data_IF_887606820940
#
_entry.id   IF_887606820940
#
_cell.length_a   1.000
_cell.length_b   1.000
_cell.length_c   1.000
_cell.angle_alpha   90.00
_cell.angle_beta   90.00
_cell.angle_gamma   90.00
#
_symmetry.space_group_name_H-M   'P 1'
#
loop_
_entity.id
_entity.type
_entity.pdbx_description
1 polymer ?
#
# COMPACT_ATOMS: atom_id res chain seq x y z
N UNK A 1 -28.16 38.28 -2.65
CA UNK A 1 -27.26 38.38 -1.58
C UNK A 1 -26.24 37.18 -1.17
N UNK A 2 -25.13 36.85 -0.39
CA UNK A 2 -24.48 35.38 -0.06
C UNK A 2 -24.29 35.41 1.19
N UNK A 3 -24.28 34.81 1.83
CA UNK A 3 -24.34 34.66 3.23
C UNK A 3 -24.20 35.74 4.28
N UNK A 4 -25.83 36.54 4.01
CA UNK A 4 -25.63 38.00 4.89
C UNK A 4 -24.67 38.82 3.84
N UNK A 5 -24.01 38.91 3.10
CA UNK A 5 -22.81 39.78 2.34
C UNK A 5 -24.02 40.87 1.47
N UNK A 6 -22.88 41.73 0.84
CA UNK A 6 -23.85 42.69 0.26
C UNK A 6 -24.58 42.28 -0.71
N UNK A 7 -25.28 43.33 -1.25
CA UNK A 7 -26.76 42.71 -2.49
C UNK A 7 -26.20 43.08 -3.59
N UNK A 8 -26.33 42.17 -4.65
CA UNK A 8 -26.29 42.47 -6.01
C UNK A 8 -26.89 42.12 -6.66
N UNK A 9 -26.90 43.03 -7.86
CA UNK A 9 -28.09 42.84 -8.67
C UNK A 9 -27.27 42.10 -9.88
N UNK A 10 -28.53 41.31 -10.90
CA UNK A 10 -28.15 40.70 -11.88
C UNK A 10 -29.44 39.59 -12.30
N UNK A 11 -28.42 38.30 -12.17
CA UNK A 11 -29.67 37.03 -12.51
C UNK A 11 -28.49 35.96 -12.55
N UNK A 12 -26.70 36.52 -11.85
CA UNK A 12 -26.16 35.30 -11.66
C UNK A 12 -25.25 35.66 -10.42
N UNK A 13 -24.80 34.72 -9.70
CA UNK A 13 -24.20 34.93 -8.61
C UNK A 13 -22.71 34.07 -8.73
N UNK A 14 -21.62 34.37 -7.70
CA UNK A 14 -20.55 33.40 -8.20
C UNK A 14 -20.20 32.77 -6.45
N UNK A 15 -20.20 31.29 -6.15
CA UNK A 15 -19.83 31.06 -4.92
C UNK A 15 -18.24 30.39 -5.00
N UNK A 16 -17.39 30.65 -4.41
CA UNK A 16 -15.95 29.89 -5.26
C UNK A 16 -15.04 29.38 -3.72
N UNK A 17 -15.56 29.22 -2.64
CA UNK A 17 -15.02 28.82 -1.41
C UNK A 17 -15.98 27.24 -0.97
N UNK A 18 -15.54 26.59 -1.05
CA UNK A 18 -16.07 25.64 -0.18
C UNK A 18 -16.67 25.75 1.06
N UNK A 19 -17.71 25.04 1.50
CA UNK A 19 -18.77 25.08 2.83
C UNK A 19 -20.40 25.10 2.31
N UNK A 20 -21.18 25.50 3.59
CA UNK A 20 -22.45 25.87 3.27
C UNK A 20 -22.75 27.43 2.84
N UNK A 21 -23.67 27.62 1.91
CA UNK A 21 -24.23 29.18 1.38
C UNK A 21 -25.61 29.01 1.19
N UNK A 22 -25.83 29.90 1.90
CA UNK A 22 -27.37 30.14 1.61
C UNK A 22 -27.22 31.84 0.92
N UNK A 23 -28.18 31.40 -0.19
CA UNK A 23 -28.70 32.53 -1.13
C UNK A 23 -29.67 33.04 -0.72
N UNK A 24 -29.91 34.24 -0.88
CA UNK A 24 -31.12 34.80 -0.64
C UNK A 24 -31.00 35.73 -2.32
N UNK A 25 -32.40 35.85 -2.67
CA UNK A 25 -32.97 36.73 -4.08
C UNK A 25 -34.21 37.34 -3.97
N UNK A 26 -34.33 38.09 -4.71
CA UNK A 26 -35.68 38.64 -4.84
C UNK A 26 -35.38 39.39 -6.03
N UNK A 27 -36.34 40.15 -6.81
CA UNK A 27 -36.89 40.54 -7.47
C UNK A 27 -37.42 42.50 -7.22
N UNK A 28 -36.86 43.21 -7.75
CA UNK A 28 -37.91 44.51 -7.85
C UNK A 28 -38.10 45.16 -9.30
N UNK A 29 -39.46 46.02 -9.22
CA UNK A 29 -40.43 46.33 -10.40
C UNK A 29 -39.76 47.51 -10.83
N UNK A 30 -39.96 48.12 -11.99
CA UNK A 30 -39.62 49.90 -12.25
C UNK A 30 -40.49 50.70 -11.40
N UNK A 31 -41.42 50.28 -10.61
CA UNK A 31 -42.23 51.28 -9.26
C UNK A 31 -41.52 51.10 -8.25
N UNK A 32 -40.64 50.30 -8.08
CA UNK A 32 -40.06 50.15 -6.66
C UNK A 32 -40.55 49.19 -5.70
N UNK A 33 -41.69 48.02 -6.43
CA UNK A 33 -42.03 47.01 -5.49
C UNK A 33 -41.06 45.91 -5.51
N UNK A 34 -40.76 45.74 -3.98
CA UNK A 34 -40.00 44.59 -4.06
C UNK A 34 -40.76 43.30 -3.77
N UNK A 35 -40.41 41.94 -4.13
CA UNK A 35 -41.13 40.91 -3.98
C UNK A 35 -40.10 40.22 -2.82
N UNK A 36 -41.13 39.26 -2.29
CA UNK A 36 -40.30 38.86 -0.85
C UNK A 36 -39.26 37.89 -1.05
N UNK A 37 -38.12 38.48 -0.03
CA UNK A 37 -36.71 37.87 0.02
C UNK A 37 -37.37 35.80 -0.42
N UNK A 38 -36.79 34.90 -1.22
CA UNK A 38 -36.44 33.81 -0.72
C UNK A 38 -34.84 33.09 -0.49
N UNK A 39 -34.71 32.04 -0.14
CA UNK A 39 -33.49 31.31 -0.08
C UNK A 39 -33.61 29.94 -0.45
N UNK A 40 -32.16 29.89 -0.73
CA UNK A 40 -31.50 28.26 -1.32
C UNK A 40 -30.49 28.20 -0.38
N UNK A 41 -30.11 26.61 -0.10
CA UNK A 41 -29.04 26.35 0.51
C UNK A 41 -28.28 24.93 -0.64
N UNK A 42 -26.90 25.51 -0.54
CA UNK A 42 -26.00 25.05 -1.21
C UNK A 42 -24.72 24.67 -0.80
N UNK A 43 -24.66 23.10 -0.86
CA UNK A 43 -22.70 22.45 -0.15
C UNK A 43 -22.43 22.83 -1.59
N UNK A 44 -21.56 23.74 -1.25
CA UNK A 44 -20.06 23.70 -2.23
C UNK A 44 -19.01 22.74 -1.48
N UNK A 45 -18.22 21.65 -2.75
CA UNK A 45 -17.44 20.77 -1.67
C UNK A 45 -16.45 20.72 -3.08
N UNK A 46 -15.13 21.62 -3.30
CA UNK A 46 -14.22 21.25 -4.35
C UNK A 46 -12.99 20.78 -3.93
N UNK A 47 -12.66 20.43 -2.62
CA UNK A 47 -11.43 19.67 -1.95
C UNK A 47 -11.75 18.07 -2.61
N UNK A 48 -11.01 17.66 -2.83
CA UNK A 48 -10.85 16.38 -3.02
C UNK A 48 -10.37 15.88 -1.88
N UNK A 49 -10.49 14.26 -1.76
CA UNK A 49 -10.11 13.31 -0.61
C UNK A 49 -9.10 13.28 -0.25
N UNK A 50 -8.43 13.34 0.79
CA UNK A 50 -6.88 13.18 1.01
C UNK A 50 -6.64 11.36 1.14
N UNK A 51 -5.45 11.19 0.64
CA UNK A 51 -5.51 9.33 0.75
C UNK A 51 -3.65 9.37 1.31
N UNK A 52 -3.53 8.47 2.40
CA UNK A 52 -2.55 8.28 3.31
C UNK A 52 -2.50 6.51 2.89
N UNK A 53 -0.94 6.43 3.08
CA UNK A 53 -0.74 5.08 3.29
C UNK A 53 0.54 5.45 4.45
N UNK A 54 0.68 4.02 5.36
CA UNK A 54 1.73 4.25 6.72
C UNK A 54 2.81 3.60 6.13
N UNK A 55 3.23 3.68 4.89
CA UNK A 55 4.84 3.45 4.76
C UNK A 55 4.99 4.21 3.32
N UNK A 56 6.29 4.98 3.35
CA UNK A 56 6.88 5.45 2.33
C UNK A 56 7.19 4.82 1.37
N UNK A 57 7.17 5.48 0.34
CA UNK A 57 7.65 4.87 -1.46
C UNK A 57 8.79 3.90 -1.75
N UNK A 58 9.18 3.07 -1.88
CA UNK A 58 10.34 2.47 -2.43
C UNK A 58 10.75 1.71 -1.09
N UNK A 59 9.55 1.26 0.13
CA UNK A 59 10.44 0.80 1.22
C UNK A 59 10.99 -0.61 1.18
N UNK A 60 11.46 -0.89 1.64
CA UNK A 60 12.14 -2.59 1.33
C UNK A 60 11.50 -3.57 2.26
N UNK A 61 11.36 -4.42 1.95
CA UNK A 61 10.55 -5.85 2.54
C UNK A 61 11.66 -7.12 2.58
N UNK A 62 12.60 -7.94 3.41
CA UNK A 62 12.91 -8.84 3.29
C UNK A 62 12.28 -10.29 3.28
N UNK A 63 11.78 -11.08 2.61
CA UNK A 63 11.09 -12.01 2.19
C UNK A 63 10.70 -12.75 3.57
N UNK A 64 11.74 -12.89 4.51
CA UNK A 64 10.78 -13.47 5.88
C UNK A 64 10.10 -12.47 6.58
N UNK A 65 9.80 -11.30 6.34
CA UNK A 65 8.69 -10.42 6.99
C UNK A 65 7.28 -10.48 6.44
N UNK A 66 6.80 -9.94 7.01
CA UNK A 66 4.99 -9.28 6.97
C UNK A 66 4.84 -8.16 6.34
N UNK A 67 4.81 -8.13 4.99
CA UNK A 67 4.52 -6.75 4.21
C UNK A 67 3.33 -6.37 4.91
N UNK A 68 3.20 -5.14 5.80
CA UNK A 68 1.89 -4.76 6.95
C UNK A 68 2.19 -3.02 6.90
N UNK A 69 0.93 -2.77 5.83
CA UNK A 69 0.87 -1.19 5.31
C UNK A 69 -0.50 -0.50 5.18
N UNK A 70 -1.25 -0.14 5.89
CA UNK A 70 -2.53 0.61 6.21
C UNK A 70 -2.64 1.61 5.26
N UNK A 71 -3.81 1.59 4.52
CA UNK A 71 -4.38 2.86 3.59
C UNK A 71 -5.71 3.40 4.45
N UNK A 72 -5.35 4.87 4.37
CA UNK A 72 -6.71 5.44 5.25
C UNK A 72 -7.07 6.79 4.18
N UNK A 73 -8.43 6.71 3.44
CA UNK A 73 -8.78 8.03 2.57
C UNK A 73 -9.91 8.64 3.72
N UNK A 74 -9.65 10.19 3.67
CA UNK A 74 -10.44 10.57 4.55
C UNK A 74 -11.28 11.93 3.48
N UNK A 75 -12.27 12.44 4.16
CA UNK A 75 -12.84 13.77 3.42
C UNK A 75 -13.59 14.17 4.40
N UNK A 76 -13.25 16.05 4.67
CA UNK A 76 -13.97 16.45 5.56
C UNK A 76 -15.39 16.94 5.60
N UNK A 77 -15.11 17.65 4.14
CA UNK A 77 -16.85 18.08 4.04
C UNK A 77 -17.78 17.40 3.26
N UNK A 78 -17.45 16.45 2.47
CA UNK A 78 -18.52 15.69 1.89
C UNK A 78 -18.50 14.32 2.24
N UNK A 79 -17.58 13.38 3.14
CA UNK A 79 -17.29 12.27 3.41
C UNK A 79 -16.69 11.31 2.31
N UNK A 80 -16.85 10.43 2.48
CA UNK A 80 -16.20 9.51 1.52
C UNK A 80 -17.52 8.98 0.59
N UNK A 81 -17.42 8.33 -0.51
CA UNK A 81 -18.57 7.87 -1.11
C UNK A 81 -17.91 6.51 -1.94
N UNK A 82 -16.58 6.47 -2.17
CA UNK A 82 -16.50 5.40 -2.57
C UNK A 82 -15.06 5.13 -2.44
N UNK A 83 -14.12 3.98 -2.41
CA UNK A 83 -12.48 3.95 -2.05
C UNK A 83 -11.85 2.64 -1.92
N UNK A 84 -11.04 2.73 -2.72
CA UNK A 84 -10.56 1.24 -3.09
C UNK A 84 -9.36 1.03 -2.18
N UNK A 85 -8.95 2.17 -0.98
CA UNK A 85 -7.92 2.27 0.03
C UNK A 85 -8.18 1.00 0.88
N UNK A 86 -7.32 -0.13 0.79
CA UNK A 86 -7.55 -1.30 1.29
C UNK A 86 -5.75 -1.70 2.05
N UNK A 87 -5.67 -2.12 3.37
CA UNK A 87 -4.96 -2.49 4.07
C UNK A 87 -3.79 -3.60 3.29
N UNK A 88 -2.81 -3.70 3.53
CA UNK A 88 -2.05 -5.12 3.04
C UNK A 88 -1.34 -5.58 3.97
N UNK A 89 -1.76 -7.01 4.27
CA UNK A 89 -0.78 -7.67 5.79
C UNK A 89 -0.79 -9.19 4.87
N UNK A 90 0.52 -8.86 4.23
CA UNK A 90 0.57 -10.67 3.75
C UNK A 90 1.66 -10.71 4.12
N UNK A 91 2.64 -12.39 4.34
CA UNK A 91 3.97 -12.39 4.48
C UNK A 91 4.45 -12.10 3.07
N UNK A 92 6.01 -11.67 3.25
CA UNK A 92 6.41 -11.13 2.43
C UNK A 92 7.01 -12.06 1.02
N UNK A 93 7.44 -13.36 1.38
CA UNK A 93 7.57 -14.18 0.35
C UNK A 93 6.49 -14.67 -0.19
N UNK A 94 5.30 -14.68 -0.46
CA UNK A 94 4.44 -14.79 -0.63
C UNK A 94 3.55 -14.22 -2.14
N UNK A 95 4.26 -12.83 -2.02
CA UNK A 95 3.97 -11.49 -2.75
C UNK A 95 5.04 -12.02 -4.08
N UNK A 96 6.24 -12.32 -3.90
CA UNK A 96 7.20 -12.40 -5.32
C UNK A 96 8.13 -11.34 -5.00
N UNK A 97 9.55 -11.93 -5.34
CA UNK A 97 10.79 -10.73 -5.27
C UNK A 97 10.22 -9.78 -6.44
N UNK A 98 9.79 -8.61 -6.39
CA UNK A 98 9.52 -7.57 -7.11
C UNK A 98 9.97 -6.43 -6.36
N UNK A 99 9.77 -5.16 -7.33
CA UNK A 99 9.10 -4.04 -6.87
C UNK A 99 7.38 -4.33 -7.14
N UNK A 100 6.90 -4.38 -6.38
CA UNK A 100 4.72 -4.33 -6.40
C UNK A 100 4.88 -2.83 -5.93
N UNK A 101 3.44 -2.07 -6.75
CA UNK A 101 3.00 -1.01 -6.53
C UNK A 101 1.44 -1.51 -5.68
N UNK A 102 1.19 -0.59 -4.93
CA UNK A 102 -0.02 -0.82 -4.24
C UNK A 102 -0.71 1.23 -4.52
N UNK A 103 -1.99 0.89 -5.16
CA UNK A 103 -2.57 1.63 -5.62
C UNK A 103 -3.98 2.48 -4.94
N UNK A 104 -4.20 3.19 -4.29
CA UNK A 104 -5.47 3.63 -3.81
C UNK A 104 -6.20 4.35 -4.51
N UNK A 105 -7.29 5.07 -4.61
CA UNK A 105 -8.56 6.23 -5.33
C UNK A 105 -9.57 6.21 -4.34
N UNK A 106 -10.41 7.20 -4.01
CA UNK A 106 -10.98 7.49 -3.73
C UNK A 106 -12.03 8.56 -4.38
N UNK A 107 -13.51 8.33 -4.38
CA UNK A 107 -14.40 9.77 -4.20
C UNK A 107 -15.02 10.07 -3.18
N UNK A 108 -15.59 11.54 -3.25
CA UNK A 108 -15.97 11.80 -1.97
C UNK A 108 -17.93 11.83 -2.27
N UNK A 109 -18.86 12.20 -1.50
CA UNK A 109 -20.01 12.81 -2.48
C UNK A 109 -20.22 14.13 -3.24
N UNK A 110 -19.30 14.86 -3.06
CA UNK A 110 -19.37 15.88 -4.17
C UNK A 110 -18.82 15.68 -5.75
N UNK A 111 -18.47 14.49 -5.21
CA UNK A 111 -17.94 13.81 -6.95
C UNK A 111 -16.24 13.97 -6.94
N UNK A 112 -15.32 14.58 -5.95
CA UNK A 112 -13.92 14.92 -6.16
C UNK A 112 -13.61 13.54 -6.10
N UNK A 113 -12.35 13.47 -6.43
CA UNK A 113 -11.46 12.26 -7.07
C UNK A 113 -10.14 13.07 -6.42
N UNK A 114 -9.95 11.42 -5.81
CA UNK A 114 -8.20 11.52 -5.64
C UNK A 114 -7.81 9.82 -5.87
N UNK A 115 -5.94 10.14 -5.88
CA UNK A 115 -5.68 8.16 -6.12
C UNK A 115 -4.25 8.77 -5.86
N UNK A 116 -3.57 7.73 -5.32
CA UNK A 116 -2.58 8.05 -4.73
C UNK A 116 -1.62 6.04 -4.85
N UNK A 117 -0.85 6.51 -5.16
CA UNK A 117 0.10 5.08 -5.39
C UNK A 117 1.58 5.37 -4.58
N UNK A 118 1.99 3.86 -3.88
CA UNK A 118 3.32 4.23 -3.69
C UNK A 118 3.91 2.27 -4.11
N UNK A 119 5.42 2.37 -3.74
CA UNK A 119 5.94 1.22 -4.65
C UNK A 119 6.28 0.23 -2.97
N UNK A 120 6.90 -0.58 -2.74
CA UNK A 120 7.02 -1.28 -1.80
C UNK A 120 7.83 -3.07 -2.66
N UNK A 121 9.34 -2.96 -2.31
CA UNK A 121 10.04 -3.69 -2.97
C UNK A 121 10.39 -5.15 -2.14
N UNK A 122 9.97 -6.60 -2.88
CA UNK A 122 10.09 -7.45 -1.57
C UNK A 122 11.70 -7.97 -2.37
N UNK A 123 12.63 -8.74 -1.34
CA UNK A 123 13.97 -8.71 -1.47
C UNK A 123 14.70 -9.96 -0.77
N UNK A 124 15.50 -10.43 -1.30
CA UNK A 124 15.75 -11.66 -0.28
C UNK A 124 17.64 -11.69 -0.04
N UNK A 125 18.05 -12.36 0.86
CA UNK A 125 19.66 -12.25 0.98
C UNK A 125 19.97 -13.54 1.74
N UNK A 126 20.91 -13.83 2.14
CA UNK A 126 21.33 -15.11 3.44
C UNK A 126 20.54 -15.53 4.56
N UNK A 127 20.25 -14.14 5.29
CA UNK A 127 19.97 -13.68 6.50
C UNK A 127 18.45 -13.93 6.35
N UNK A 128 17.78 -13.13 5.39
CA UNK A 128 16.32 -13.12 5.27
C UNK A 128 15.70 -14.83 5.00
N UNK A 129 16.84 -15.74 4.14
CA UNK A 129 16.42 -17.07 3.99
C UNK A 129 16.78 -18.01 4.89
N UNK A 130 18.00 -17.13 6.12
CA UNK A 130 18.06 -18.31 7.16
C UNK A 130 17.21 -18.31 8.13
N UNK A 131 16.42 -17.00 8.45
CA UNK A 131 15.02 -16.46 9.14
C UNK A 131 13.98 -17.16 8.98
N UNK A 132 13.52 -17.05 7.66
CA UNK A 132 12.43 -17.96 6.74
C UNK A 132 12.70 -19.45 6.96
N UNK A 133 13.59 -19.85 6.63
CA UNK A 133 13.81 -21.45 6.96
C UNK A 133 13.63 -21.88 8.16
N UNK A 134 13.84 -21.02 9.44
CA UNK A 134 13.68 -21.30 10.65
C UNK A 134 12.23 -20.89 11.06
N UNK A 135 11.48 -20.21 10.29
CA UNK A 135 10.01 -19.89 10.45
C UNK A 135 9.20 -21.26 9.94
N UNK A 136 9.75 -21.71 8.96
CA UNK A 136 8.67 -22.81 8.23
C UNK A 136 9.35 -23.91 9.40
N UNK A 137 10.55 -24.24 10.51
CA UNK A 137 11.32 -25.49 10.78
C UNK A 137 10.97 -25.11 12.49
N UNK A 138 9.95 -23.76 12.39
CA UNK A 138 9.30 -23.82 13.64
C UNK A 138 9.22 -24.94 15.19
N UNK A 139 8.40 -25.60 14.73
CA UNK A 139 8.17 -26.92 15.51
C UNK A 139 9.36 -27.85 15.38
N UNK A 140 10.65 -27.73 14.78
CA UNK A 140 11.37 -28.60 14.34
C UNK A 140 13.00 -28.07 14.12
N UNK A 141 12.98 -27.25 14.87
CA UNK A 141 14.54 -26.67 15.20
C UNK A 141 15.66 -27.41 14.94
N UNK A 142 15.73 -28.48 15.49
CA UNK A 142 16.76 -29.39 15.36
C UNK A 142 16.80 -29.93 13.94
N UNK A 143 16.44 -29.71 13.36
CA UNK A 143 16.36 -30.26 11.32
C UNK A 143 16.68 -28.49 10.76
N UNK A 144 16.87 -27.38 11.49
CA UNK A 144 16.94 -26.54 10.65
C UNK A 144 18.85 -26.08 10.51
N UNK A 145 19.27 -26.52 11.49
CA UNK A 145 20.62 -26.39 11.58
C UNK A 145 21.77 -26.87 10.42
N UNK A 146 21.11 -27.50 9.76
CA UNK A 146 21.84 -28.25 8.30
C UNK A 146 22.10 -27.67 7.15
N UNK A 147 20.53 -26.99 7.11
CA UNK A 147 19.75 -26.02 6.29
C UNK A 147 20.55 -24.59 6.39
N UNK A 148 20.51 -24.08 7.61
CA UNK A 148 21.17 -22.70 7.60
C UNK A 148 22.95 -22.32 8.08
N UNK A 149 23.63 -23.98 8.03
CA UNK A 149 24.80 -24.57 7.58
C UNK A 149 25.74 -24.03 6.18
N UNK A 150 24.43 -24.72 5.44
CA UNK A 150 24.36 -24.16 4.04
C UNK A 150 24.27 -22.67 3.36
N UNK A 151 23.82 -22.07 3.77
CA UNK A 151 23.16 -20.72 3.69
C UNK A 151 24.14 -19.84 4.24
N UNK A 152 24.90 -20.19 5.43
CA UNK A 152 26.18 -19.28 6.22
C UNK A 152 27.80 -19.59 5.92
N UNK A 153 27.39 -20.67 4.95
CA UNK A 153 28.80 -21.09 3.71
C UNK A 153 28.77 -20.56 2.18
N UNK A 154 27.30 -20.12 1.88
CA UNK A 154 27.46 -19.65 0.96
C UNK A 154 27.83 -18.60 1.03
N UNK A 155 27.28 -17.93 1.80
CA UNK A 155 27.12 -16.05 2.59
C UNK A 155 29.09 -15.68 2.60
N UNK A 156 29.78 -17.00 3.44
CA UNK A 156 31.04 -16.68 3.52
C UNK A 156 31.57 -17.03 2.20
N UNK A 157 31.17 -17.59 1.37
CA UNK A 157 32.13 -18.38 0.01
C UNK A 157 31.85 -16.68 -1.19
N UNK A 158 30.68 -15.95 -0.89
CA UNK A 158 30.28 -14.67 -1.67
C UNK A 158 31.63 -13.31 -1.24
N UNK A 159 31.33 -13.51 0.04
CA UNK A 159 32.26 -12.41 1.12
C UNK A 159 34.21 -12.83 0.31
N UNK A 160 34.24 -13.73 0.17
CA UNK A 160 35.63 -14.13 -0.40
C UNK A 160 35.65 -14.08 -1.93
N UNK A 161 34.74 -13.85 -2.69
CA UNK A 161 34.63 -13.76 -3.81
C UNK A 161 34.47 -15.38 -4.97
N UNK A 162 34.83 -16.23 -4.14
CA UNK A 162 34.11 -17.63 -4.29
C UNK A 162 32.82 -17.74 -4.96
N UNK A 163 32.73 -17.36 -6.21
CA UNK A 163 31.59 -18.13 -6.62
C UNK A 163 31.25 -19.18 -6.64
N UNK A 164 32.22 -20.02 -7.31
CA UNK A 164 31.80 -21.79 -7.34
C UNK A 164 31.44 -22.01 -6.02
N UNK A 165 32.30 -22.12 -5.05
CA UNK A 165 32.07 -22.33 -3.99
C UNK A 165 30.81 -21.86 -3.14
N UNK A 166 29.96 -20.68 -3.40
CA UNK A 166 29.16 -19.95 -3.32
C UNK A 166 27.86 -20.85 -3.84
N UNK A 167 27.68 -20.94 -5.15
CA UNK A 167 26.63 -21.98 -6.26
C UNK A 167 26.83 -23.41 -5.43
N UNK A 168 27.96 -23.92 -5.14
CA UNK A 168 27.86 -25.19 -4.74
C UNK A 168 27.57 -25.42 -3.13
N UNK A 169 27.33 -24.41 -2.65
CA UNK A 169 26.30 -24.20 -0.87
C UNK A 169 25.23 -24.19 -1.28
N UNK A 170 24.88 -23.06 -2.18
CA UNK A 170 23.53 -23.07 -2.50
C UNK A 170 22.86 -23.98 -2.87
N UNK A 171 23.59 -25.01 -3.86
CA UNK A 171 23.18 -26.25 -4.70
C UNK A 171 22.72 -27.28 -3.92
N UNK A 172 23.89 -27.23 -2.33
CA UNK A 172 23.74 -28.22 -1.45
C UNK A 172 22.00 -28.21 -0.47
N UNK A 173 22.24 -26.69 -0.04
CA UNK A 173 20.54 -26.03 0.57
C UNK A 173 19.81 -26.66 -0.44
N UNK A 174 19.76 -26.39 -1.55
CA UNK A 174 17.94 -26.83 -2.75
C UNK A 174 18.24 -28.05 -2.76
N UNK A 175 19.30 -29.26 -2.75
CA UNK A 175 18.89 -30.44 -2.63
C UNK A 175 18.62 -30.69 -1.17
N UNK A 176 18.97 -30.42 0.03
CA UNK A 176 18.02 -30.42 1.20
C UNK A 176 16.89 -30.31 1.15
N UNK A 177 16.58 -29.26 0.46
CA UNK A 177 15.12 -28.69 0.62
C UNK A 177 13.96 -29.71 -0.03
N UNK A 178 14.11 -29.73 -1.51
CA UNK A 178 14.02 -30.90 -2.31
C UNK A 178 14.09 -32.37 -1.97
N UNK A 179 15.09 -32.71 -1.35
CA UNK A 179 15.09 -34.47 -1.00
C UNK A 179 14.44 -34.71 0.42
N UNK A 180 14.27 -33.36 1.62
CA UNK A 180 13.67 -33.73 2.63
C UNK A 180 12.34 -32.75 2.51
N UNK A 181 11.97 -32.38 1.75
CA UNK A 181 10.75 -31.02 0.78
C UNK A 181 9.76 -31.86 2.05
N UNK A 182 9.14 -32.88 1.90
CA UNK A 182 7.89 -33.80 2.28
C UNK A 182 8.43 -34.17 3.19
N UNK A 183 9.13 -34.38 4.42
CA UNK A 183 9.46 -34.62 6.24
C UNK A 183 9.47 -33.76 6.56
N UNK A 184 10.49 -32.44 5.79
CA UNK A 184 10.57 -31.36 6.97
C UNK A 184 9.74 -30.14 6.53
N UNK A 185 9.11 -29.77 5.34
CA UNK A 185 8.46 -28.69 4.62
C UNK A 185 7.11 -29.50 4.14
N UNK A 186 5.65 -28.50 4.28
CA UNK A 186 4.89 -28.73 3.08
C UNK A 186 5.08 -28.18 1.79
N UNK A 187 4.52 -28.57 0.96
CA UNK A 187 4.95 -28.24 -0.37
C UNK A 187 5.12 -26.90 -1.32
N UNK A 188 4.37 -26.31 -0.77
CA UNK A 188 4.63 -24.62 -0.66
C UNK A 188 5.60 -24.05 0.06
N UNK A 189 5.96 -24.21 1.10
CA UNK A 189 7.19 -23.49 2.06
C UNK A 189 8.21 -23.99 1.52
N UNK A 190 8.15 -25.74 0.62
CA UNK A 190 9.73 -26.03 0.27
C UNK A 190 9.64 -25.18 -1.15
N UNK A 191 8.74 -25.17 -1.96
CA UNK A 191 8.79 -24.15 -3.64
C UNK A 191 8.90 -22.86 -2.96
N UNK A 192 8.46 -21.73 -2.19
CA UNK A 192 9.23 -20.57 -1.89
C UNK A 192 11.08 -20.97 -1.40
N UNK A 193 10.93 -21.67 -0.50
CA UNK A 193 12.59 -21.67 -0.12
C UNK A 193 13.35 -22.06 -1.74
N UNK A 194 12.95 -23.06 -2.55
CA UNK A 194 13.65 -23.58 -3.64
C UNK A 194 13.61 -22.10 -4.53
N UNK A 195 12.62 -21.02 -4.67
CA UNK A 195 12.62 -19.89 -5.71
C UNK A 195 13.81 -19.31 -4.91
N UNK A 196 13.49 -18.75 -3.69
CA UNK A 196 14.47 -18.04 -3.00
C UNK A 196 15.64 -18.04 -2.64
N UNK A 197 16.03 -19.56 -2.54
CA UNK A 197 17.48 -19.92 -3.03
C UNK A 197 18.22 -19.66 -4.24
N UNK A 198 17.30 -19.72 -5.07
CA UNK A 198 17.53 -19.75 -6.26
C UNK A 198 17.70 -18.68 -7.06
N UNK A 199 17.46 -17.67 -6.74
CA UNK A 199 17.29 -15.98 -6.87
C UNK A 199 18.61 -15.29 -6.06
N UNK A 200 19.64 -16.29 -5.00
CA UNK A 200 20.76 -15.62 -4.58
C UNK A 200 21.76 -16.08 -5.39
N UNK A 201 21.55 -17.14 -6.41
CA UNK A 201 23.03 -17.11 -7.70
C UNK A 201 22.67 -16.18 -8.72
N UNK A 202 23.89 -15.25 -8.24
CA UNK A 202 24.14 -14.04 -8.79
C UNK A 202 25.05 -14.35 -10.33
#
# INVERSE_FOLDING_TARGET
MVNEGSEQTGNSVTISKDGSHVIHYWSLDKAGNQEEKKAVEIQLDQTAPTITFSAEDDIEYSADQVVNISCKALDELSTIASSICKDLSTPAYQLGLSTHTMTAAATDLAGNNASKSIRFIVTVDYESLVILTKQFLADKEDKATSYINKLKAAKKSEEKGNIKARDSQINAYIKLVSTKGSKDFNKDQAEVLLRLAQSLKK
#
